data_IF_300704666970
#
_entry.id   IF_300704666970
#
_cell.length_a   1.000
_cell.length_b   1.000
_cell.length_c   1.000
_cell.angle_alpha   90.00
_cell.angle_beta   90.00
_cell.angle_gamma   90.00
#
_symmetry.space_group_name_H-M   'P 1'
#
loop_
_entity.id
_entity.type
_entity.pdbx_description
1 polymer ?
#
# COMPACT_ATOMS: atom_id res chain seq x y z
N UNK A 1 11.41 -16.55 -10.92
CA UNK A 1 13.00 -16.94 -11.74
C UNK A 1 13.03 -18.32 -10.80
N UNK A 2 13.38 -18.20 -9.31
CA UNK A 2 13.66 -19.50 -8.50
C UNK A 2 12.37 -20.82 -8.98
N UNK A 3 11.17 -20.28 -8.60
CA UNK A 3 10.26 -21.21 -9.33
C UNK A 3 9.90 -21.66 -10.35
N UNK A 4 10.24 -21.12 -11.59
CA UNK A 4 10.33 -21.57 -12.95
C UNK A 4 11.16 -22.47 -13.40
N UNK A 5 12.85 -22.28 -12.24
CA UNK A 5 13.86 -23.09 -12.64
C UNK A 5 13.64 -24.16 -11.69
N UNK A 6 12.68 -24.46 -10.95
CA UNK A 6 12.53 -25.58 -10.06
C UNK A 6 13.21 -25.23 -8.62
N UNK A 7 13.68 -24.51 -8.47
CA UNK A 7 14.62 -24.28 -7.15
C UNK A 7 13.55 -23.88 -5.97
N UNK A 8 12.40 -23.42 -5.85
CA UNK A 8 11.00 -23.18 -5.12
C UNK A 8 9.90 -23.72 -5.31
N UNK A 9 9.26 -23.63 -4.67
CA UNK A 9 7.76 -24.06 -4.71
C UNK A 9 6.82 -23.35 -5.19
N UNK A 10 7.37 -22.02 -4.10
CA UNK A 10 6.22 -20.76 -3.93
C UNK A 10 7.34 -19.58 -3.48
N UNK A 11 6.66 -18.29 -3.46
CA UNK A 11 7.24 -17.37 -3.28
C UNK A 11 6.05 -16.32 -2.74
N UNK A 12 6.88 -15.68 -1.72
CA UNK A 12 6.20 -15.32 -0.79
C UNK A 12 6.31 -13.46 -0.61
N UNK A 13 5.18 -12.78 -0.79
CA UNK A 13 5.24 -10.90 -0.91
C UNK A 13 4.27 -10.65 -0.18
N UNK A 14 4.95 -8.92 0.18
CA UNK A 14 4.23 -7.88 0.83
C UNK A 14 3.32 -7.71 -0.19
N UNK A 15 1.90 -7.52 0.03
CA UNK A 15 1.07 -7.82 -1.25
C UNK A 15 1.10 -6.02 -2.30
N UNK A 16 2.03 -4.99 -0.97
CA UNK A 16 1.52 -3.72 -1.71
C UNK A 16 3.24 -3.85 -3.03
N UNK A 17 3.37 -5.24 -2.88
CA UNK A 17 5.00 -5.44 -3.69
C UNK A 17 4.62 -6.21 -4.69
N UNK A 18 4.03 -6.33 -4.91
CA UNK A 18 3.21 -7.37 -5.93
C UNK A 18 2.67 -6.70 -7.49
N UNK A 19 3.38 -7.05 -8.15
CA UNK A 19 2.50 -6.68 -9.86
C UNK A 19 1.37 -6.83 -9.84
N UNK A 20 0.91 -6.18 -11.11
CA UNK A 20 -0.12 -6.68 -11.72
C UNK A 20 -0.62 -7.44 -12.41
N UNK A 21 0.30 -7.93 -13.16
CA UNK A 21 0.50 -8.85 -14.38
C UNK A 21 1.54 -10.38 -13.72
N UNK A 22 1.07 -11.47 -13.98
CA UNK A 22 2.08 -12.61 -13.66
C UNK A 22 2.34 -13.49 -14.98
N UNK A 23 3.33 -13.80 -15.04
CA UNK A 23 4.07 -14.53 -15.89
C UNK A 23 2.89 -16.06 -16.21
N UNK A 24 2.40 -16.42 -17.52
CA UNK A 24 1.79 -17.70 -17.95
C UNK A 24 2.09 -18.62 -16.55
N UNK A 25 0.87 -19.17 -16.49
CA UNK A 25 0.79 -20.72 -15.26
C UNK A 25 0.99 -19.81 -13.79
N UNK A 26 1.68 -18.96 -13.70
CA UNK A 26 1.28 -18.02 -12.21
C UNK A 26 0.67 -17.47 -11.55
N UNK A 27 0.43 -17.48 -10.42
CA UNK A 27 -1.10 -16.99 -9.79
C UNK A 27 -0.45 -16.72 -8.24
N UNK A 28 -1.73 -15.81 -8.00
CA UNK A 28 -1.41 -15.95 -6.05
C UNK A 28 -3.02 -16.28 -5.22
N UNK A 29 -3.08 -17.55 -5.36
CA UNK A 29 -4.01 -18.41 -5.20
C UNK A 29 -4.45 -18.00 -3.19
N UNK A 30 -3.18 -17.25 -2.88
CA UNK A 30 -3.11 -17.06 -0.95
C UNK A 30 -3.34 -15.75 -0.92
N UNK A 31 -3.97 -15.30 -0.23
CA UNK A 31 -3.70 -13.81 0.22
C UNK A 31 -3.87 -13.79 2.23
N UNK A 32 -3.04 -14.10 2.68
CA UNK A 32 -3.23 -14.98 3.95
C UNK A 32 -3.54 -13.03 5.08
N UNK A 33 -4.09 -13.57 5.92
CA UNK A 33 -5.08 -13.08 6.90
C UNK A 33 -4.28 -11.31 7.31
N UNK A 34 -4.98 -10.31 7.06
CA UNK A 34 -4.48 -8.88 6.76
C UNK A 34 -3.88 -8.52 8.36
N UNK A 35 -2.25 -8.33 8.50
CA UNK A 35 -2.22 -7.39 9.50
C UNK A 35 -2.31 -5.89 9.11
N UNK A 36 -2.40 -5.14 10.41
CA UNK A 36 -2.63 -3.66 10.61
C UNK A 36 -2.01 -3.14 9.55
N UNK A 37 -3.31 -2.59 8.46
CA UNK A 37 -2.95 -2.14 6.76
C UNK A 37 -2.81 -0.54 7.09
N UNK A 38 -2.54 0.15 8.18
CA UNK A 38 -2.22 1.78 8.59
C UNK A 38 -0.76 1.97 7.81
N UNK A 39 -0.55 3.25 7.53
CA UNK A 39 0.68 3.77 7.71
C UNK A 39 0.91 3.90 9.75
N UNK A 40 2.32 4.50 9.74
CA UNK A 40 2.72 4.78 11.01
C UNK A 40 3.41 5.88 11.39
N UNK A 41 3.44 6.97 12.19
CA UNK A 41 4.24 7.81 12.30
C UNK A 41 5.48 7.11 13.19
N UNK A 42 6.98 7.57 12.85
CA UNK A 42 7.79 6.47 13.79
C UNK A 42 8.91 8.26 13.76
N UNK A 43 8.54 8.67 15.45
CA UNK A 43 9.64 9.68 15.60
C UNK A 43 10.01 9.42 17.18
N UNK A 44 11.25 9.64 17.46
CA UNK A 44 11.45 9.80 18.48
C UNK A 44 11.21 10.71 19.84
N UNK A 45 10.24 12.02 18.87
CA UNK A 45 10.01 13.30 19.93
C UNK A 45 8.82 13.89 19.84
N UNK A 46 8.10 13.07 18.65
CA UNK A 46 6.66 13.58 18.40
C UNK A 46 5.80 12.11 18.56
N UNK A 47 4.85 12.68 19.14
CA UNK A 47 3.81 11.59 19.44
C UNK A 47 2.65 11.76 18.09
N UNK A 48 2.34 12.94 17.59
CA UNK A 48 1.51 12.96 15.91
C UNK A 48 2.06 13.83 15.01
N UNK A 49 1.26 13.98 14.07
CA UNK A 49 1.75 14.72 12.75
C UNK A 49 1.45 16.33 13.08
N UNK A 50 0.60 16.64 14.04
CA UNK A 50 0.30 18.00 14.42
C UNK A 50 1.05 18.34 15.55
N UNK A 51 2.13 17.82 16.20
CA UNK A 51 3.21 18.23 16.91
C UNK A 51 4.17 18.65 15.88
N UNK A 52 4.47 18.02 15.09
CA UNK A 52 5.57 18.37 13.98
C UNK A 52 5.91 20.32 13.74
N UNK A 53 6.72 21.18 14.23
CA UNK A 53 6.98 21.80 13.66
C UNK A 53 7.33 22.56 12.56
N UNK A 54 7.06 23.31 11.74
CA UNK A 54 7.20 24.19 10.29
C UNK A 54 8.43 24.07 10.25
N UNK A 55 9.00 23.20 9.04
CA UNK A 55 9.94 23.05 8.22
C UNK A 55 10.42 21.64 9.27
N UNK A 56 9.84 20.87 9.92
CA UNK A 56 10.39 19.67 10.18
C UNK A 56 10.49 18.74 9.14
N UNK A 57 10.99 17.71 9.08
CA UNK A 57 12.03 17.00 8.08
C UNK A 57 11.21 14.86 8.53
N UNK A 58 9.98 15.21 6.97
CA UNK A 58 9.65 14.05 7.32
C UNK A 58 10.15 13.15 5.93
N UNK A 59 10.62 11.51 6.87
CA UNK A 59 11.57 11.01 5.59
C UNK A 59 10.23 9.99 5.14
N UNK A 60 10.39 9.68 3.84
CA UNK A 60 9.61 8.63 3.27
C UNK A 60 10.18 8.98 1.27
N UNK A 61 10.24 7.44 1.15
CA UNK A 61 10.08 7.48 -0.97
C UNK A 61 8.92 7.37 -1.09
N UNK A 62 8.02 7.15 -0.65
CA UNK A 62 6.98 6.78 -0.95
C UNK A 62 5.89 7.56 -1.70
N UNK A 63 5.64 8.54 -3.28
CA UNK A 63 4.92 9.44 -3.54
C UNK A 63 3.43 9.38 -2.91
N UNK A 64 3.03 8.38 -2.57
CA UNK A 64 1.06 8.23 -2.15
C UNK A 64 1.67 8.96 -0.79
N UNK A 65 2.45 8.65 -0.01
CA UNK A 65 2.73 9.64 1.12
C UNK A 65 3.07 10.66 1.58
N UNK A 66 3.23 10.79 0.22
CA UNK A 66 4.02 12.27 -0.10
C UNK A 66 2.88 12.94 -0.57
N UNK A 67 2.15 12.73 -1.10
CA UNK A 67 1.08 13.67 -1.92
C UNK A 67 -0.41 13.58 -0.44
N UNK A 68 -0.37 12.89 0.03
CA UNK A 68 -1.20 13.09 1.00
C UNK A 68 -0.91 13.48 2.24
N UNK A 69 0.52 13.65 2.34
CA UNK A 69 1.24 14.11 3.83
C UNK A 69 1.29 15.79 3.30
N UNK A 70 1.60 16.11 2.07
CA UNK A 70 2.18 17.61 1.37
C UNK A 70 0.51 18.31 1.07
N UNK A 71 -0.20 18.05 1.27
CA UNK A 71 -1.66 18.27 0.73
C UNK A 71 -2.01 18.74 2.49
N UNK A 72 -2.24 18.10 3.17
CA UNK A 72 -2.74 18.12 4.80
C UNK A 72 -1.50 18.99 5.29
N UNK A 73 -0.37 18.99 5.63
CA UNK A 73 0.76 19.50 6.57
C UNK A 73 2.20 20.21 5.33
N UNK A 74 1.40 21.12 4.19
CA UNK A 74 2.26 21.89 3.23
C UNK A 74 3.70 22.61 4.11
N UNK A 75 3.69 22.69 5.59
CA UNK A 75 4.57 22.94 6.21
C UNK A 75 5.94 22.02 6.97
N UNK A 76 5.65 21.02 6.24
CA UNK A 76 6.98 19.88 6.17
C UNK A 76 7.69 19.96 5.17
N UNK A 77 8.44 19.59 5.89
CA UNK A 77 9.83 18.83 4.76
C UNK A 77 10.11 17.99 4.23
N UNK A 78 9.55 17.04 3.52
CA UNK A 78 9.36 15.69 2.90
C UNK A 78 10.73 15.42 2.08
N UNK A 79 11.34 14.49 2.91
CA UNK A 79 12.63 13.88 1.99
C UNK A 79 12.48 12.31 2.04
N UNK A 80 13.40 12.25 0.68
CA UNK A 80 13.37 10.77 0.65
C UNK A 80 14.36 9.90 1.42
N UNK A 81 13.62 8.63 1.95
CA UNK A 81 14.21 8.06 2.56
C UNK A 81 14.27 6.47 2.52
N UNK A 82 15.44 5.87 2.05
CA UNK A 82 15.52 4.45 1.51
C UNK A 82 16.41 3.90 2.21
N UNK A 83 16.35 2.34 2.15
CA UNK A 83 16.76 1.66 2.29
C UNK A 83 15.62 0.62 3.62
N UNK A 84 16.40 -0.77 4.40
CA UNK A 84 15.27 -1.43 4.85
C UNK A 84 15.14 -0.86 5.79
N UNK A 85 13.75 -1.64 7.14
CA UNK A 85 13.19 -1.34 8.21
C UNK A 85 14.22 -0.64 9.33
N UNK A 86 15.36 -1.63 9.23
CA UNK A 86 16.84 -1.20 10.47
C UNK A 86 17.07 0.07 9.98
N UNK A 87 17.96 0.37 8.39
CA UNK A 87 18.70 1.05 8.39
C UNK A 87 17.79 3.33 8.48
N UNK A 88 16.27 2.81 7.86
CA UNK A 88 15.75 3.80 8.45
C UNK A 88 15.54 4.49 9.78
N UNK A 89 15.51 3.32 11.04
CA UNK A 89 15.47 3.34 11.90
C UNK A 89 16.58 4.18 12.42
N UNK A 90 17.62 3.57 12.17
CA UNK A 90 19.18 4.41 11.86
C UNK A 90 19.13 5.70 11.81
N UNK A 91 18.72 5.97 10.45
CA UNK A 91 18.62 7.54 10.23
C UNK A 91 17.77 8.40 11.13
N UNK A 92 16.93 7.73 11.51
CA UNK A 92 15.68 8.78 12.70
C UNK A 92 16.62 8.98 14.03
N UNK A 93 17.63 7.93 14.06
CA UNK A 93 18.04 7.95 15.60
C UNK A 93 19.04 8.87 15.43
N UNK A 94 20.00 8.93 14.49
CA UNK A 94 20.97 10.03 13.83
C UNK A 94 20.44 11.26 13.81
N UNK A 95 19.35 11.54 13.90
CA UNK A 95 18.74 13.01 13.70
C UNK A 95 18.61 13.65 12.17
N UNK A 96 19.12 12.44 11.31
CA UNK A 96 18.85 13.13 9.67
C UNK A 96 16.97 13.32 9.60
N UNK A 97 16.34 12.88 10.50
CA UNK A 97 14.95 13.08 10.08
C UNK A 97 14.26 13.51 11.65
N UNK A 98 13.36 14.02 11.69
CA UNK A 98 12.38 14.38 12.99
C UNK A 98 11.43 13.39 12.78
N UNK A 99 11.21 12.90 11.86
CA UNK A 99 9.93 11.82 11.75
C UNK A 99 9.90 10.65 10.13
N UNK A 100 10.01 9.42 10.50
CA UNK A 100 9.73 8.83 9.07
C UNK A 100 8.38 8.18 9.11
N UNK A 101 7.81 7.73 7.75
CA UNK A 101 6.66 6.71 7.84
C UNK A 101 7.13 5.81 7.29
N UNK A 102 6.36 4.53 8.36
CA UNK A 102 6.59 3.22 7.66
C UNK A 102 5.24 2.36 7.81
N UNK A 103 5.32 1.44 7.27
CA UNK A 103 4.40 0.15 7.34
C UNK A 103 3.78 -0.01 8.82
N UNK A 104 2.74 -0.08 9.36
CA UNK A 104 2.24 -0.73 10.77
C UNK A 104 2.71 -2.20 10.92
N UNK A 105 2.34 -3.19 9.71
CA UNK A 105 2.24 -4.23 9.72
C UNK A 105 3.91 -4.49 10.03
N UNK A 106 4.73 -3.75 8.86
CA UNK A 106 6.42 -3.98 8.85
C UNK A 106 7.01 -3.90 10.28
N UNK A 107 6.64 -3.25 11.63
CA UNK A 107 7.48 -2.70 12.82
C UNK A 107 6.91 -3.89 13.66
N UNK A 108 5.61 -3.94 13.25
CA UNK A 108 5.06 -5.05 14.16
C UNK A 108 5.42 -6.58 13.79
N UNK A 109 5.74 -7.00 13.02
CA UNK A 109 5.85 -8.39 11.84
C UNK A 109 7.91 -8.61 12.59
N UNK A 110 8.70 -6.78 12.84
CA UNK A 110 10.00 -7.54 13.41
C UNK A 110 10.01 -6.85 15.20
N UNK A 111 8.98 -6.95 15.79
CA UNK A 111 8.79 -6.91 17.58
C UNK A 111 8.92 -5.36 17.81
N UNK A 112 9.12 -4.73 16.34
CA UNK A 112 9.22 -3.21 16.63
C UNK A 112 7.65 -2.37 16.93
N UNK A 113 6.75 -2.83 17.40
CA UNK A 113 5.89 -1.97 17.55
C UNK A 113 6.16 -0.63 18.43
N UNK A 114 7.01 -0.49 19.37
CA UNK A 114 7.39 0.28 20.25
C UNK A 114 7.82 1.21 19.56
N UNK A 115 8.14 1.43 18.71
CA UNK A 115 8.49 2.30 17.42
C UNK A 115 7.50 3.36 16.79
N UNK A 116 6.29 2.83 16.79
CA UNK A 116 5.03 3.52 16.41
C UNK A 116 4.48 4.19 17.63
N UNK A 117 4.92 5.81 17.42
CA UNK A 117 4.55 6.91 17.91
C UNK A 117 2.71 7.21 17.56
N UNK A 118 2.24 7.41 16.44
CA UNK A 118 1.02 7.04 15.78
C UNK A 118 1.03 6.22 15.13
N UNK A 119 -0.59 5.89 14.98
CA UNK A 119 -1.36 5.17 14.28
C UNK A 119 -1.91 6.28 12.97
N UNK A 120 -1.33 6.34 11.87
CA UNK A 120 -1.97 7.15 10.58
C UNK A 120 -3.46 6.45 10.24
N UNK A 121 -4.40 6.89 10.83
CA UNK A 121 -6.21 6.57 9.72
C UNK A 121 -6.07 6.52 8.49
N UNK A 122 -7.02 5.73 7.67
CA UNK A 122 -6.75 5.64 6.30
C UNK A 122 -7.51 7.30 5.67
N UNK A 123 -7.95 8.17 6.64
CA UNK A 123 -8.61 9.18 6.35
C UNK A 123 -7.75 10.48 6.42
N UNK A 124 -6.59 9.95 7.23
CA UNK A 124 -5.42 11.15 7.17
C UNK A 124 -4.05 10.17 6.13
N UNK A 125 -3.67 9.51 6.02
CA UNK A 125 -3.23 8.29 4.77
C UNK A 125 -3.81 7.17 4.50
N UNK A 126 -4.33 6.81 3.41
CA UNK A 126 -4.73 6.15 2.62
C UNK A 126 -4.05 4.92 2.46
N UNK A 127 -4.07 3.47 2.94
CA UNK A 127 -2.28 2.98 2.84
C UNK A 127 -2.63 2.65 1.22
N UNK A 128 -1.23 1.77 1.03
CA UNK A 128 -1.08 1.14 -0.60
C UNK A 128 -1.89 0.06 -0.55
N UNK A 129 -2.17 -0.28 -1.75
CA UNK A 129 -3.28 -1.82 -2.35
C UNK A 129 -2.59 -3.15 -1.42
N UNK A 130 -3.06 -3.63 -1.00
CA UNK A 130 -2.91 -4.60 0.05
C UNK A 130 -1.43 -4.61 0.96
N UNK A 131 -1.46 -3.12 1.76
CA UNK A 131 -0.71 -2.95 2.59
C UNK A 131 -1.21 -3.73 3.87
N UNK A 132 -0.50 -4.62 4.88
CA UNK A 132 -0.59 -5.49 6.05
C UNK A 132 -0.60 -6.92 5.41
N UNK A 133 -1.08 -7.77 3.67
CA UNK A 133 -1.35 -8.49 3.50
C UNK A 133 0.17 -9.07 3.31
N UNK A 134 -0.23 -10.05 3.17
CA UNK A 134 0.84 -11.32 2.65
C UNK A 134 0.48 -12.10 1.86
N UNK A 135 1.10 -12.34 0.76
CA UNK A 135 0.56 -12.98 -0.79
C UNK A 135 1.76 -13.94 -0.75
N UNK A 136 1.29 -15.62 -1.30
CA UNK A 136 1.53 -16.38 -1.64
C UNK A 136 1.42 -16.88 -3.47
N UNK A 137 2.53 -16.54 -3.95
CA UNK A 137 2.19 -16.93 -5.58
C UNK A 137 3.84 -18.95 -5.90
N UNK A 138 2.67 -19.15 -6.99
CA UNK A 138 3.20 -20.39 -6.99
C UNK A 138 2.48 -20.52 -8.85
N UNK A 139 2.97 -21.95 -8.76
CA UNK A 139 2.89 -22.37 -10.18
C UNK A 139 0.73 -22.89 -9.96
N UNK A 140 0.17 -22.27 -11.01
CA UNK A 140 -1.10 -22.81 -10.84
C UNK A 140 -1.98 -24.32 -11.07
N UNK A 141 -1.02 -24.71 -11.70
CA UNK A 141 -0.83 -26.31 -12.31
C UNK A 141 -0.58 -27.63 -11.08
N UNK A 142 0.50 -26.70 -10.08
CA UNK A 142 1.19 -27.65 -8.80
C UNK A 142 -0.14 -28.13 -7.96
N UNK A 143 -0.71 -28.62 -8.51
CA UNK A 143 -2.01 -29.05 -7.48
C UNK A 143 -1.41 -29.60 -5.87
N UNK A 144 -0.26 -30.61 -6.12
CA UNK A 144 0.73 -30.47 -4.48
C UNK A 144 0.68 -29.00 -3.67
N UNK A 145 1.71 -28.18 -4.29
CA UNK A 145 1.29 -26.68 -3.82
C UNK A 145 -0.09 -26.08 -3.34
N UNK A 146 -0.76 -25.84 -4.31
CA UNK A 146 -1.94 -25.80 -4.04
C UNK A 146 -2.67 -25.96 -2.84
N UNK A 147 -2.91 -27.21 -3.00
CA UNK A 147 -3.29 -28.39 -1.77
C UNK A 147 -2.76 -27.75 -0.49
N UNK A 148 -1.28 -28.02 -0.23
CA UNK A 148 -0.48 -27.55 1.13
C UNK A 148 -0.75 -26.04 1.19
N UNK A 149 -1.10 -25.15 0.59
CA UNK A 149 -0.71 -23.81 0.75
C UNK A 149 -2.62 -23.16 1.09
N UNK A 150 -3.25 -23.80 0.69
CA UNK A 150 -4.48 -23.42 0.60
C UNK A 150 -5.44 -23.27 2.10
N UNK A 151 -4.83 -23.84 3.26
CA UNK A 151 -5.48 -23.81 4.51
C UNK A 151 -5.17 -22.29 4.85
N UNK A 152 -3.39 -21.75 4.60
CA UNK A 152 -3.28 -19.98 4.57
C UNK A 152 -3.97 -18.91 4.14
N UNK A 153 -5.17 -19.43 3.43
CA UNK A 153 -6.05 -18.02 2.68
C UNK A 153 -7.13 -17.40 3.76
N UNK A 154 -7.06 -16.18 3.76
CA UNK A 154 -8.21 -15.71 4.41
C UNK A 154 -8.73 -15.35 3.19
N UNK A 155 -10.46 -15.51 2.90
CA UNK A 155 -11.61 -15.10 2.07
C UNK A 155 -11.78 -13.48 2.22
N UNK A 156 -11.69 -13.13 3.49
CA UNK A 156 -12.49 -11.63 3.88
C UNK A 156 -10.88 -10.70 2.98
N UNK A 157 -9.67 -10.76 3.51
CA UNK A 157 -8.34 -10.57 3.47
C UNK A 157 -8.29 -10.11 2.14
N UNK A 158 -8.76 -11.60 1.30
CA UNK A 158 -8.45 -11.42 -0.55
C UNK A 158 -9.51 -11.25 -1.19
N UNK A 159 -10.73 -10.78 -0.71
CA UNK A 159 -11.87 -9.85 -1.11
C UNK A 159 -12.00 -9.00 -1.55
N UNK A 160 -10.84 -8.02 0.07
CA UNK A 160 -10.59 -6.75 -0.08
C UNK A 160 -9.77 -6.35 -0.86
N UNK A 161 -8.55 -7.48 -0.79
CA UNK A 161 -7.29 -7.36 -1.70
C UNK A 161 -7.72 -6.95 -3.28
N UNK A 162 -8.60 -8.15 -3.67
CA UNK A 162 -8.99 -8.31 -5.07
C UNK A 162 -9.73 -7.16 -5.30
N UNK A 163 -10.81 -6.26 -4.71
CA UNK A 163 -11.08 -4.96 -5.20
C UNK A 163 -10.02 -3.99 -5.47
N UNK A 164 -9.08 -3.70 -4.57
CA UNK A 164 -7.78 -2.93 -4.25
C UNK A 164 -6.82 -3.24 -5.62
N UNK A 165 -6.52 -4.13 -5.82
CA UNK A 165 -5.51 -4.32 -7.20
C UNK A 165 -6.82 -4.13 -8.15
N UNK A 166 -7.89 -4.46 -8.53
CA UNK A 166 -8.50 -3.92 -9.61
C UNK A 166 -8.51 -2.53 -9.81
N UNK A 167 -8.98 -1.97 -8.68
CA UNK A 167 -8.54 -0.72 -8.82
C UNK A 167 -6.68 -0.07 -9.02
N UNK A 168 -5.56 -0.66 -9.12
CA UNK A 168 -4.48 -0.53 -9.32
C UNK A 168 -4.55 -1.29 -10.94
N UNK A 169 -4.78 -2.18 -11.30
CA UNK A 169 -4.31 -2.86 -12.13
C UNK A 169 -4.83 -1.69 -13.55
N UNK A 170 -6.67 -0.88 -13.18
CA UNK A 170 -7.35 -0.53 -14.31
C UNK A 170 -6.74 1.20 -14.52
N UNK A 171 -5.68 1.82 -12.98
CA UNK A 171 -4.92 2.87 -13.58
C UNK A 171 -3.27 2.67 -14.03
N UNK A 172 -3.31 0.88 -13.74
CA UNK A 172 -1.71 0.93 -14.52
C UNK A 172 -0.76 1.55 -13.36
N UNK A 173 -1.23 1.38 -12.37
CA UNK A 173 -0.38 1.33 -11.05
C UNK A 173 0.91 0.75 -10.50
N UNK A 174 1.66 1.19 -10.28
CA UNK A 174 3.21 0.52 -10.00
C UNK A 174 3.64 1.61 -8.35
N UNK A 175 4.59 1.17 -7.79
CA UNK A 175 5.47 1.46 -6.62
C UNK A 175 5.78 2.63 -6.93
N UNK A 176 5.94 3.16 -8.19
CA UNK A 176 6.26 4.91 -8.41
C UNK A 176 5.22 5.64 -8.86
N UNK A 177 4.15 5.22 -8.62
CA UNK A 177 2.85 6.01 -8.97
C UNK A 177 2.62 6.49 -7.93
N UNK A 178 1.67 7.77 -7.30
CA UNK A 178 1.06 8.42 -5.88
C UNK A 178 -0.26 7.68 -6.20
N UNK A 179 -0.77 6.54 -6.04
CA UNK A 179 -1.84 5.70 -6.22
C UNK A 179 -1.92 5.04 -4.52
N UNK A 180 -3.09 5.39 -3.77
CA UNK A 180 -3.85 4.51 -2.85
C UNK A 180 -5.14 3.99 -3.03
N UNK A 181 -5.33 2.79 -2.44
CA UNK A 181 -6.14 2.08 -2.65
C UNK A 181 -6.78 1.27 -1.26
N UNK A 182 -7.66 1.46 -0.40
CA UNK A 182 -8.33 0.36 0.40
C UNK A 182 -9.43 0.01 0.71
N UNK A 183 -9.72 -1.24 1.34
CA UNK A 183 -11.25 -1.67 1.45
C UNK A 183 -11.21 -2.24 2.79
N UNK A 184 -12.53 -2.17 3.00
CA UNK A 184 -12.88 -2.56 4.51
C UNK A 184 -14.04 -3.63 3.89
N UNK A 185 -14.45 -4.94 4.55
CA UNK A 185 -15.28 -5.78 4.57
C UNK A 185 -16.42 -5.08 5.97
N UNK A 186 -17.48 -5.42 5.59
CA UNK A 186 -18.41 -5.51 6.77
C UNK A 186 -19.69 -6.48 6.46
N UNK A 187 -19.97 -7.29 7.13
CA UNK A 187 -20.47 -9.01 6.51
C UNK A 187 -20.57 -9.20 5.01
N UNK A 188 -21.86 -8.84 4.04
CA UNK A 188 -21.35 -8.84 2.64
C UNK A 188 -21.19 -7.69 1.49
N UNK A 189 -20.84 -6.61 2.50
CA UNK A 189 -21.06 -5.44 2.01
C UNK A 189 -18.79 -4.73 1.87
N UNK A 190 -18.68 -4.06 0.72
CA UNK A 190 -17.30 -3.80 0.90
C UNK A 190 -17.16 -1.97 0.16
N UNK A 191 -16.35 -1.43 1.26
CA UNK A 191 -16.27 -0.26 1.16
C UNK A 191 -15.06 0.39 0.95
N UNK A 192 -14.37 0.47 -0.78
CA UNK A 192 -13.37 0.77 -1.72
C UNK A 192 -13.35 1.87 -1.42
N UNK A 193 -11.95 2.85 -0.88
CA UNK A 193 -11.61 4.40 -1.27
C UNK A 193 -10.48 4.12 -2.10
N UNK A 194 -10.30 5.18 -2.83
CA UNK A 194 -8.80 5.25 -3.75
C UNK A 194 -8.54 6.61 -4.12
N UNK A 195 -7.20 6.69 -4.45
CA UNK A 195 -7.15 8.23 -4.36
C UNK A 195 -5.46 8.13 -5.45
N UNK A 196 -5.74 9.33 -5.83
CA UNK A 196 -4.21 9.43 -6.87
C UNK A 196 -3.98 11.01 -6.84
N UNK A 197 -2.99 10.95 -6.86
CA UNK A 197 -2.38 12.72 -6.63
C UNK A 197 -1.43 13.41 -6.65
N UNK A 198 -0.49 14.66 -7.00
CA UNK A 198 0.64 15.05 -7.30
C UNK A 198 1.60 14.87 -6.10
N UNK A 199 2.55 14.23 -6.03
CA UNK A 199 3.90 14.16 -4.90
C UNK A 199 4.24 15.76 -4.17
N UNK A 200 3.68 16.70 -4.78
CA UNK A 200 3.05 17.87 -4.00
C UNK A 200 2.54 18.44 -2.88
N UNK A 201 1.19 17.30 -3.26
CA UNK A 201 -0.23 17.75 -3.10
C UNK A 201 -0.79 18.71 -3.59
N UNK A 202 -0.43 19.22 -4.74
CA UNK A 202 -0.89 20.73 -5.67
C UNK A 202 -2.14 19.94 -5.75
N UNK A 203 -2.77 18.69 -6.42
CA UNK A 203 -3.83 17.88 -6.47
C UNK A 203 -3.97 16.78 -6.17
N UNK A 204 -5.30 16.26 -5.60
CA UNK A 204 -5.54 15.14 -5.10
C UNK A 204 -6.64 14.56 -5.22
N UNK A 205 -6.81 14.00 -6.85
CA UNK A 205 -8.12 12.95 -6.46
C UNK A 205 -8.82 11.77 -5.89
N UNK A 206 -10.05 11.69 -4.97
CA UNK A 206 -10.45 11.24 -4.45
C UNK A 206 -11.75 10.68 -4.46
N UNK A 207 -11.76 9.19 -4.75
CA UNK A 207 -13.57 8.47 -5.28
C UNK A 207 -13.53 7.70 -4.40
N UNK A 208 -14.55 7.17 -4.03
CA UNK A 208 -15.32 6.28 -3.36
C UNK A 208 -16.63 5.31 -3.39
N UNK A 209 -16.37 4.01 -3.52
CA UNK A 209 -17.84 3.15 -3.81
C UNK A 209 -17.68 1.87 -2.78
N UNK A 210 -19.48 1.90 -2.39
CA UNK A 210 -19.80 0.63 -1.83
C UNK A 210 -20.52 -0.39 -2.87
N UNK A 211 -19.97 -1.37 -2.10
CA UNK A 211 -21.15 -2.44 -3.15
C UNK A 211 -21.04 -4.15 -2.40
N UNK A 212 -21.57 -4.65 -2.79
CA UNK A 212 -21.65 -5.97 -2.83
C UNK A 212 -20.01 -6.65 -2.81
N UNK A 213 -19.69 -7.89 -1.81
CA UNK A 213 -18.21 -8.42 -1.79
C UNK A 213 -17.94 -9.12 -2.68
N UNK A 214 -18.84 -9.93 -3.54
CA UNK A 214 -19.01 -10.78 -4.77
C UNK A 214 -18.71 -10.12 -5.98
N UNK A 215 -18.61 -8.61 -5.75
CA UNK A 215 -18.23 -8.02 -6.64
C UNK A 215 -16.73 -7.11 -6.77
N UNK A 216 -16.25 -7.32 -5.91
CA UNK A 216 -15.40 -6.53 -5.49
C UNK A 216 -14.10 -6.45 -6.90
N UNK A 217 -14.15 -6.99 -7.46
CA UNK A 217 -13.47 -6.70 -8.42
C UNK A 217 -13.99 -6.01 -9.48
N UNK A 218 -15.32 -5.72 -10.04
CA UNK A 218 -16.35 -4.27 -10.08
C UNK A 218 -16.03 -3.27 -9.97
N UNK A 219 -16.26 -3.48 -8.32
CA UNK A 219 -16.22 -2.11 -8.05
C UNK A 219 -14.80 -1.42 -7.99
N UNK A 220 -13.38 -2.27 -7.99
CA UNK A 220 -12.40 -1.34 -8.30
C UNK A 220 -12.35 -0.96 -9.25
N UNK A 221 -12.91 -1.78 -10.80
CA UNK A 221 -12.80 -0.92 -12.34
C UNK A 221 -13.39 -0.23 -12.05
N UNK A 222 -14.57 -0.01 -11.29
CA UNK A 222 -15.31 1.07 -11.67
C UNK A 222 -15.22 2.81 -10.77
N UNK A 223 -14.57 2.41 -9.33
CA UNK A 223 -13.83 3.47 -8.80
C UNK A 223 -12.83 4.44 -9.61
N UNK A 224 -11.72 2.93 -10.14
CA UNK A 224 -10.64 3.49 -11.25
C UNK A 224 -11.18 4.60 -12.35
N UNK A 225 -12.61 4.21 -12.53
CA UNK A 225 -12.83 4.34 -14.13
C UNK A 225 -13.23 6.12 -13.54
N UNK A 226 -13.90 6.16 -12.08
CA UNK A 226 -13.94 7.61 -11.75
C UNK A 226 -12.88 8.41 -11.60
N UNK A 227 -11.99 7.83 -11.12
CA UNK A 227 -10.62 8.34 -10.79
C UNK A 227 -10.40 9.11 -11.94
N UNK A 228 -10.28 8.28 -13.56
CA UNK A 228 -9.63 8.66 -14.41
C UNK A 228 -10.53 9.49 -15.26
N UNK A 229 -12.12 9.62 -15.10
CA UNK A 229 -13.26 10.70 -15.51
C UNK A 229 -12.89 11.89 -14.76
N UNK A 230 -12.47 12.15 -13.46
CA UNK A 230 -11.61 13.25 -12.33
C UNK A 230 -10.18 13.37 -13.20
N UNK A 231 -9.34 12.69 -13.64
CA UNK A 231 -8.37 12.93 -14.89
C UNK A 231 -6.94 12.89 -13.78
N UNK A 232 -7.31 11.68 -13.27
CA UNK A 232 -5.84 10.49 -12.62
C UNK A 232 -4.73 10.51 -13.96
N UNK A 233 -5.34 10.29 -14.93
CA UNK A 233 -4.72 9.50 -16.27
C UNK A 233 -3.53 10.84 -16.32
N UNK A 234 -3.45 11.96 -16.31
CA UNK A 234 -2.89 12.88 -16.38
C UNK A 234 -1.69 13.26 -15.16
N UNK A 235 -2.09 12.85 -14.35
CA UNK A 235 -1.35 13.10 -13.08
C UNK A 235 -0.30 11.85 -12.96
N UNK A 236 -0.62 10.83 -13.11
CA UNK A 236 0.02 9.59 -13.68
C UNK A 236 0.89 9.83 -14.44
N UNK A 237 0.48 9.81 -15.92
CA UNK A 237 1.81 10.18 -16.96
C UNK A 237 2.72 11.37 -16.65
N UNK A 238 2.65 12.14 -16.14
CA UNK A 238 3.25 13.59 -15.84
C UNK A 238 4.18 12.90 -14.62
N UNK A 239 3.55 12.26 -13.25
CA UNK A 239 4.60 11.52 -12.63
C UNK A 239 5.78 10.34 -13.11
N UNK A 240 5.46 9.87 -14.12
CA UNK A 240 6.10 8.38 -14.71
C UNK A 240 6.97 9.63 -15.80
N UNK A 241 6.56 10.89 -16.00
CA UNK A 241 7.42 11.49 -17.21
C UNK A 241 9.24 12.11 -16.65
N UNK A 242 8.64 12.31 -15.27
CA UNK A 242 9.36 13.22 -14.16
C UNK A 242 10.68 11.98 -13.40
N UNK A 243 9.73 10.77 -13.51
CA UNK A 243 10.50 10.09 -12.90
C UNK A 243 12.10 9.04 -13.30
#
# INVERSE_FOLDING_TARGET
QGIQAGQADIAVHSMKDVGIEFPEGFGLPVIMAREDPRDALVSNHFQSLDELPKGARVGTCSLRRQCQLAERYPHLQLLNLRGNVGTRLSKLDAHEYDAIILAAAGLKRLGLESRIAAYLAPETSLPAIGQGAIGIECLLDDSRVMQAISPLNDVDTQTRVRAERALNARLRGSCQVPIAGFAELQGERLYLRGLVGYPDGSKVLRAEIHGSAAEAEQLGYALADDLLGQGADAILQAVLAAS
#
